data_IF_682621848517
#
_entry.id   IF_682621848517
#
_cell.length_a   1.000
_cell.length_b   1.000
_cell.length_c   1.000
_cell.angle_alpha   90.00
_cell.angle_beta   90.00
_cell.angle_gamma   90.00
#
_symmetry.space_group_name_H-M   'P 1'
#
loop_
_entity.id
_entity.type
_entity.pdbx_description
1 polymer ?
#
# COMPACT_ATOMS: atom_id res chain seq x y z
N UNK A 1 48.55 -27.11 7.58
CA UNK A 1 47.98 -25.84 8.76
C UNK A 1 47.22 -25.07 8.22
N UNK A 2 47.07 -24.49 6.97
CA UNK A 2 45.43 -23.53 6.47
C UNK A 2 44.69 -24.21 5.69
N UNK A 3 44.77 -25.29 5.05
CA UNK A 3 43.93 -26.10 4.20
C UNK A 3 42.63 -26.70 5.11
N UNK A 4 43.17 -26.93 6.18
CA UNK A 4 42.10 -27.65 7.21
C UNK A 4 40.59 -26.84 7.66
N UNK A 5 41.42 -25.39 7.75
CA UNK A 5 40.10 -24.17 8.22
C UNK A 5 39.27 -24.27 7.58
N UNK A 6 39.24 -24.15 6.37
CA UNK A 6 38.55 -23.72 4.88
C UNK A 6 37.76 -25.16 5.33
N UNK A 7 37.78 -26.50 5.19
CA UNK A 7 37.43 -27.83 5.24
C UNK A 7 36.14 -27.58 6.34
N UNK A 8 37.12 -27.49 7.70
CA UNK A 8 35.62 -27.34 8.64
C UNK A 8 34.92 -26.28 8.53
N UNK A 9 34.59 -25.43 7.89
CA UNK A 9 33.86 -24.54 8.01
C UNK A 9 32.27 -24.39 6.57
N UNK A 10 33.05 -25.80 6.04
CA UNK A 10 31.52 -25.90 4.65
C UNK A 10 31.07 -26.90 5.13
N UNK A 11 31.32 -28.10 6.24
CA UNK A 11 31.09 -29.20 6.30
C UNK A 11 30.28 -29.11 8.24
N UNK A 12 30.22 -27.63 8.93
CA UNK A 12 29.28 -27.11 9.81
C UNK A 12 28.29 -26.29 9.17
N UNK A 13 27.85 -26.39 8.31
CA UNK A 13 26.30 -25.36 7.71
C UNK A 13 25.47 -26.74 8.53
N UNK A 14 24.89 -26.51 8.93
CA UNK A 14 23.32 -27.11 9.16
C UNK A 14 22.96 -27.61 7.65
N UNK A 15 22.34 -28.46 7.22
CA UNK A 15 21.57 -28.57 5.89
C UNK A 15 20.36 -27.70 6.86
N UNK A 16 20.10 -26.57 5.82
CA UNK A 16 19.25 -25.89 5.97
C UNK A 16 17.85 -26.15 5.47
N UNK A 17 17.35 -26.60 7.12
CA UNK A 17 16.02 -27.58 6.56
C UNK A 17 15.04 -26.78 6.10
N UNK A 18 14.92 -27.80 4.82
CA UNK A 18 13.48 -27.38 4.04
C UNK A 18 12.69 -26.75 4.34
N UNK A 19 12.33 -26.52 5.86
CA UNK A 19 11.53 -25.74 6.65
C UNK A 19 11.60 -24.08 6.57
N UNK A 20 13.23 -23.90 6.25
CA UNK A 20 13.21 -22.03 6.26
C UNK A 20 12.88 -21.68 4.53
N UNK A 21 12.29 -22.37 3.99
CA UNK A 21 11.47 -21.99 2.65
C UNK A 21 10.07 -22.00 2.60
N UNK A 22 9.67 -22.13 3.63
CA UNK A 22 8.18 -21.85 3.59
C UNK A 22 8.24 -20.20 3.15
N UNK A 23 7.76 -20.26 1.98
CA UNK A 23 7.24 -18.61 1.47
C UNK A 23 7.36 -17.81 2.69
N UNK A 24 8.31 -16.76 3.51
CA UNK A 24 8.12 -15.83 3.88
C UNK A 24 6.55 -15.39 3.31
N UNK A 25 5.27 -15.54 4.33
CA UNK A 25 4.13 -14.97 4.25
C UNK A 25 4.46 -13.36 4.22
N UNK A 26 4.44 -12.72 2.86
CA UNK A 26 4.78 -11.07 3.18
C UNK A 26 3.54 -10.79 3.35
N UNK A 27 3.24 -9.78 4.42
CA UNK A 27 1.97 -9.44 4.55
C UNK A 27 1.10 -8.83 3.82
N UNK A 28 1.75 -8.82 2.48
CA UNK A 28 0.92 -8.31 1.06
C UNK A 28 1.21 -9.02 0.07
N UNK A 29 0.07 -9.64 -0.62
CA UNK A 29 0.09 -10.53 -1.93
C UNK A 29 1.07 -10.21 -3.08
N UNK A 30 1.17 -8.90 -3.67
CA UNK A 30 2.14 -8.80 -4.65
C UNK A 30 2.75 -7.41 -3.72
N UNK A 31 3.61 -6.98 -4.60
CA UNK A 31 4.68 -5.62 -4.46
C UNK A 31 3.63 -4.56 -4.85
N UNK A 32 3.08 -4.09 -5.65
CA UNK A 32 2.18 -3.38 -5.65
C UNK A 32 0.96 -2.79 -4.74
N UNK A 33 0.72 -3.86 -3.79
CA UNK A 33 0.05 -3.58 -2.88
C UNK A 33 0.90 -2.77 -1.39
N UNK A 34 2.38 -3.54 -1.51
CA UNK A 34 3.52 -2.77 -0.48
C UNK A 34 4.01 -1.38 -1.03
N UNK A 35 3.92 -1.44 -2.70
CA UNK A 35 3.89 -0.20 -3.13
C UNK A 35 2.69 1.03 -2.38
N UNK A 36 1.61 0.83 -2.58
CA UNK A 36 0.24 1.29 -2.25
C UNK A 36 0.39 1.51 -0.79
N UNK A 37 0.87 0.46 0.30
CA UNK A 37 0.93 0.64 1.93
C UNK A 37 1.84 1.90 1.95
N UNK A 38 2.75 1.97 1.15
CA UNK A 38 3.92 2.90 1.16
C UNK A 38 3.27 4.63 1.26
N UNK A 39 2.68 4.31 0.00
CA UNK A 39 2.06 5.58 -0.66
C UNK A 39 0.77 6.26 0.63
N UNK A 40 0.16 5.31 1.10
CA UNK A 40 -0.82 5.16 2.41
C UNK A 40 -0.07 5.66 3.34
N UNK A 41 1.09 5.43 3.56
CA UNK A 41 1.49 5.85 5.11
C UNK A 41 2.51 7.02 4.75
N UNK A 42 3.14 7.70 3.42
CA UNK A 42 3.28 8.75 3.11
C UNK A 42 2.23 9.80 3.03
N UNK A 43 1.17 9.66 2.63
CA UNK A 43 -0.02 10.86 2.70
C UNK A 43 -0.45 10.94 4.12
N UNK A 44 -0.65 9.71 4.87
CA UNK A 44 -0.55 10.08 6.23
C UNK A 44 0.26 10.63 7.11
N UNK A 45 1.41 10.83 6.52
CA UNK A 45 2.53 11.49 7.60
C UNK A 45 1.98 12.91 7.36
N UNK A 46 2.44 13.24 6.21
CA UNK A 46 1.96 15.11 5.34
C UNK A 46 0.64 15.09 5.35
N UNK A 47 -0.33 14.60 5.31
CA UNK A 47 -1.98 14.79 5.26
C UNK A 47 -1.97 16.45 5.83
N UNK A 48 -1.22 16.78 6.83
CA UNK A 48 -2.40 17.71 7.59
C UNK A 48 -1.69 19.17 6.81
N UNK A 49 0.03 18.95 7.50
CA UNK A 49 0.56 19.98 5.85
C UNK A 49 0.83 20.41 5.08
N UNK A 50 0.55 19.43 4.07
CA UNK A 50 -0.14 19.67 2.75
C UNK A 50 -1.53 20.45 2.37
N UNK A 51 -2.30 19.87 3.58
CA UNK A 51 -3.48 20.80 3.04
C UNK A 51 -3.62 21.93 3.55
N UNK A 52 -2.93 22.24 4.75
CA UNK A 52 -3.04 23.69 4.73
C UNK A 52 -2.39 24.39 4.03
N UNK A 53 -1.06 23.95 3.20
CA UNK A 53 -0.69 24.52 2.06
C UNK A 53 -1.35 24.73 0.61
N UNK A 54 -2.06 23.51 0.48
CA UNK A 54 -2.96 23.97 -0.91
C UNK A 54 -4.62 24.86 -0.30
N UNK A 55 -4.88 24.64 0.49
CA UNK A 55 -5.32 25.96 1.09
C UNK A 55 -4.91 26.93 0.77
N UNK A 56 -4.34 27.48 0.75
CA UNK A 56 -3.37 28.75 0.19
C UNK A 56 -3.09 28.44 -0.72
N UNK A 57 -2.85 27.92 -1.44
CA UNK A 57 -2.30 27.95 -3.18
C UNK A 57 -4.03 27.79 -3.79
N UNK A 58 -5.19 28.03 -3.32
CA UNK A 58 -6.14 27.60 -4.02
C UNK A 58 -6.94 28.73 -3.31
N UNK A 59 -6.88 29.43 -2.51
CA UNK A 59 -7.64 30.60 -2.07
C UNK A 59 -7.56 31.65 -3.10
N UNK A 60 -9.30 32.46 -3.18
CA UNK A 60 -9.36 33.68 -4.26
C UNK A 60 -9.03 34.47 -3.74
N UNK A 61 -9.07 34.76 -2.41
CA UNK A 61 -8.82 36.09 -1.92
C UNK A 61 -7.60 36.33 -1.11
N UNK A 62 -6.76 35.38 -1.51
CA UNK A 62 -5.25 36.11 -1.57
C UNK A 62 -4.49 36.30 -2.66
N UNK A 63 -3.41 37.43 -2.37
CA UNK A 63 -2.77 38.00 -3.19
C UNK A 63 -1.97 37.02 -4.22
N UNK A 64 -1.91 37.07 -5.44
CA UNK A 64 -1.33 35.85 -6.27
C UNK A 64 0.24 35.67 -5.87
N UNK A 65 0.79 36.60 -5.05
CA UNK A 65 2.24 36.07 -4.93
C UNK A 65 2.24 35.43 -3.82
N UNK A 66 1.60 35.47 -2.76
CA UNK A 66 1.62 34.74 -1.55
C UNK A 66 1.33 32.76 -1.92
N UNK A 67 0.48 32.83 -3.32
CA UNK A 67 -0.46 31.79 -4.10
C UNK A 67 0.97 30.63 -4.94
N UNK A 68 1.76 31.83 -5.36
CA UNK A 68 3.10 31.08 -5.86
C UNK A 68 4.06 30.76 -4.85
N UNK A 69 4.47 30.96 -3.79
CA UNK A 69 5.16 31.09 -2.78
C UNK A 69 4.71 29.43 -2.15
N UNK A 70 3.26 29.11 -1.98
CA UNK A 70 2.95 28.10 -1.32
C UNK A 70 2.44 27.02 -2.27
N UNK A 71 2.92 27.32 -3.30
CA UNK A 71 2.86 26.38 -4.59
C UNK A 71 4.21 26.02 -4.43
N UNK A 72 5.02 26.93 -4.76
CA UNK A 72 6.70 26.52 -4.74
C UNK A 72 7.12 25.79 -3.32
N UNK A 73 6.16 26.01 -2.30
CA UNK A 73 6.55 25.09 -1.07
C UNK A 73 6.00 23.94 -1.09
N UNK A 74 4.45 23.18 -1.58
CA UNK A 74 4.27 22.25 -2.15
C UNK A 74 4.95 21.30 -2.37
N UNK A 75 5.80 22.30 -3.52
CA UNK A 75 6.78 20.75 -4.38
C UNK A 75 8.11 20.66 -3.99
N UNK A 76 8.80 21.41 -3.17
CA UNK A 76 9.85 21.30 -2.36
C UNK A 76 9.99 20.73 -0.98
N UNK A 77 8.58 20.90 -0.52
CA UNK A 77 8.68 20.29 1.05
C UNK A 77 7.94 19.15 1.03
N UNK A 78 7.10 19.03 -0.27
CA UNK A 78 6.64 17.18 0.30
C UNK A 78 7.27 16.39 -1.06
N UNK A 79 7.24 14.92 -0.84
CA UNK A 79 7.72 14.02 -2.06
C UNK A 79 6.11 13.92 -2.83
N UNK A 80 6.55 13.20 -4.35
CA UNK A 80 5.26 13.27 -5.06
C UNK A 80 4.38 12.11 -4.54
N UNK A 81 4.95 11.14 -3.39
CA UNK A 81 3.95 9.68 -3.10
C UNK A 81 2.95 10.89 -2.06
N UNK A 82 2.62 11.82 -1.26
CA UNK A 82 2.07 12.50 -0.50
C UNK A 82 1.18 12.99 -0.76
N UNK A 83 0.58 12.68 -2.13
CA UNK A 83 -0.25 13.51 -2.60
C UNK A 83 -1.29 11.69 -2.59
N UNK A 84 -2.36 12.40 -2.09
CA UNK A 84 -4.12 11.26 -2.08
C UNK A 84 -4.25 10.40 -3.50
N UNK A 85 -4.51 11.79 -4.46
CA UNK A 85 -4.99 11.43 -5.89
C UNK A 85 -3.86 9.81 -6.86
N UNK A 86 -2.56 9.49 -5.82
CA UNK A 86 -1.94 8.56 -6.02
C UNK A 86 -1.84 7.49 -5.68
N UNK A 87 -2.73 7.30 -4.73
CA UNK A 87 -4.01 6.10 -3.91
C UNK A 87 -4.60 5.11 -4.56
N UNK A 88 -4.68 3.96 -4.67
CA UNK A 88 -5.40 2.87 -5.17
C UNK A 88 -6.22 2.54 -4.72
N UNK A 89 -7.60 2.30 -5.00
CA UNK A 89 -8.49 1.66 -4.16
C UNK A 89 -7.76 -0.27 -4.38
N UNK A 90 -7.10 -0.95 -3.55
CA UNK A 90 -7.03 -2.24 -3.78
C UNK A 90 -8.16 -3.40 -3.35
N UNK A 91 -8.08 -4.40 -3.68
CA UNK A 91 -8.50 -5.61 -2.89
C UNK A 91 -7.63 -5.73 -1.66
N UNK A 92 -7.99 -5.93 -0.45
CA UNK A 92 -7.03 -6.42 0.37
C UNK A 92 -6.61 -7.82 0.08
N UNK A 93 -7.28 -9.03 0.18
CA UNK A 93 -6.63 -10.29 -0.40
C UNK A 93 -5.99 -10.01 -1.06
N UNK A 94 -6.69 -9.97 -2.35
CA UNK A 94 -5.84 -10.07 -3.56
C UNK A 94 -4.53 -9.29 -4.56
N UNK A 95 -4.73 -7.51 -4.18
CA UNK A 95 -3.77 -6.74 -4.13
C UNK A 95 -5.02 -6.37 -5.85
N UNK A 96 -5.95 -7.10 -6.10
CA UNK A 96 -6.77 -6.28 -8.09
C UNK A 96 -7.24 -5.05 -7.51
N UNK A 97 -6.67 -4.37 -8.70
CA UNK A 97 -6.77 -2.85 -8.79
C UNK A 97 -8.28 -2.22 -8.78
N UNK A 98 -9.24 -3.00 -9.85
CA UNK A 98 -10.52 -3.37 -10.33
C UNK A 98 -11.38 -3.84 -9.84
N UNK A 99 -12.97 -3.37 -10.27
CA UNK A 99 -13.77 -3.99 -10.03
C UNK A 99 -14.09 -4.28 -8.56
N UNK A 100 -13.39 -3.81 -7.29
CA UNK A 100 -13.54 -3.01 -5.89
C UNK A 100 -14.66 -3.14 -5.38
N UNK A 101 -15.42 -3.37 -4.50
CA UNK A 101 -16.75 -3.30 -3.74
C UNK A 101 -16.50 -2.76 -2.78
N UNK A 102 -16.21 -1.23 -2.79
CA UNK A 102 -15.51 -0.38 -1.58
C UNK A 102 -16.01 -0.67 0.09
N UNK A 103 -17.50 -1.13 0.29
CA UNK A 103 -18.07 -1.03 1.27
C UNK A 103 -17.04 -2.40 2.07
N UNK A 104 -16.55 -3.20 1.20
CA UNK A 104 -16.03 -4.43 2.01
C UNK A 104 -14.37 -4.59 1.64
N UNK A 105 -14.02 -3.45 0.97
CA UNK A 105 -12.96 -3.45 0.00
C UNK A 105 -11.92 -4.81 -0.32
N UNK A 106 -12.99 -5.72 -0.95
CA UNK A 106 -12.68 -7.16 -1.79
C UNK A 106 -13.08 -6.62 -3.40
N UNK A 107 -11.88 -7.66 -4.14
CA UNK A 107 -12.40 -7.86 -5.70
C UNK A 107 -13.90 -8.31 -5.64
N UNK A 108 -14.88 -8.03 -7.07
CA UNK A 108 -15.63 -8.78 -7.21
C UNK A 108 -15.60 -10.27 -7.07
N UNK A 109 -14.37 -11.30 -7.36
CA UNK A 109 -14.50 -12.32 -7.35
C UNK A 109 -14.20 -12.89 -5.88
N UNK A 110 -13.50 -12.33 -5.21
CA UNK A 110 -13.91 -12.68 -3.80
C UNK A 110 -14.90 -12.29 -3.11
N UNK A 111 -15.26 -10.96 -3.18
CA UNK A 111 -16.64 -10.48 -2.42
C UNK A 111 -17.77 -11.90 -3.33
N UNK A 112 -17.65 -11.97 -4.31
CA UNK A 112 -19.05 -13.24 -5.18
C UNK A 112 -18.32 -14.62 -4.26
N UNK A 113 -17.08 -15.13 -3.91
CA UNK A 113 -16.74 -16.40 -3.58
C UNK A 113 -17.29 -16.31 -1.85
N UNK A 114 -17.28 -15.05 -1.42
CA UNK A 114 -17.82 -14.69 -0.03
C UNK A 114 -19.38 -15.00 0.34
N UNK A 115 -19.84 -14.43 -0.82
CA UNK A 115 -21.41 -14.06 -0.70
C UNK A 115 -22.16 -15.40 -0.89
N UNK A 116 -22.03 -16.30 -2.03
CA UNK A 116 -22.36 -17.46 -2.37
C UNK A 116 -22.16 -18.41 -1.55
N UNK A 117 -20.72 -18.27 -0.48
CA UNK A 117 -20.73 -19.41 0.66
C UNK A 117 -21.21 -18.97 1.62
N UNK A 118 -22.08 -17.95 1.75
CA UNK A 118 -23.11 -16.90 2.88
C UNK A 118 -21.88 -16.74 3.93
N UNK A 119 -20.60 -16.38 4.06
CA UNK A 119 -19.85 -16.14 4.81
C UNK A 119 -20.00 -14.47 5.08
N UNK A 120 -20.50 -13.38 4.58
CA UNK A 120 -21.09 -12.24 4.22
C UNK A 120 -22.20 -11.96 4.83
N UNK A 121 -22.24 -11.14 6.18
CA UNK A 121 -23.84 -10.66 6.60
C UNK A 121 -24.20 -9.87 5.98
N UNK A 122 -25.61 -10.49 5.56
CA UNK A 122 -26.88 -9.71 5.51
C UNK A 122 -26.81 -9.47 3.78
N UNK A 123 -25.51 -10.08 2.80
CA UNK A 123 -25.60 -10.18 1.83
C UNK A 123 -26.51 -11.49 1.07
N UNK A 124 -27.59 -11.40 0.50
CA UNK A 124 -28.22 -12.16 -0.50
C UNK A 124 -28.25 -11.91 -1.96
N UNK A 125 -28.82 -12.74 -2.97
CA UNK A 125 -29.08 -12.58 -4.20
C UNK A 125 -30.35 -11.53 -4.15
N UNK A 126 -30.12 -10.88 -5.21
CA UNK A 126 -31.34 -10.13 -5.39
C UNK A 126 -32.41 -11.08 -6.11
N UNK A 127 -33.69 -10.90 -5.63
CA UNK A 127 -35.02 -11.90 -6.45
C UNK A 127 -35.59 -10.29 -6.92
N UNK A 128 -35.97 -10.28 -8.26
CA UNK A 128 -37.02 -9.38 -8.45
C UNK A 128 -37.49 -10.32 -9.53
#
# INVERSE_FOLDING_TARGET
MMLDKICRRLLSSPLRSVVDQQQVRQKWADWRMIKDNKRRQCVKNHFEERIRHLAVKKATVLPPELQAVAAKEVEEKFPRDASYIRVVNRCSVTSRPRGTVERYRLSRIVWRHLADYNKLSSVQKAIW
#
